data_IF_964206804575
#
_entry.id   IF_964206804575
#
_cell.length_a   1.000
_cell.length_b   1.000
_cell.length_c   1.000
_cell.angle_alpha   90.00
_cell.angle_beta   90.00
_cell.angle_gamma   90.00
#
_symmetry.space_group_name_H-M   'P 1'
#
loop_
_entity.id
_entity.type
_entity.pdbx_description
1 polymer ?
#
# COMPACT_ATOMS: atom_id res chain seq x y z
N UNK A 1 4.82 -32.53 29.25
CA UNK A 1 5.84 -31.59 29.73
C UNK A 1 4.31 -30.46 29.10
N UNK A 2 4.77 -29.79 30.36
CA UNK A 2 3.50 -28.47 31.07
C UNK A 2 3.70 -27.12 30.27
N UNK A 3 3.16 -26.56 28.94
CA UNK A 3 3.23 -25.83 28.03
C UNK A 3 2.55 -24.71 28.85
N UNK A 4 3.28 -23.52 29.36
CA UNK A 4 2.77 -22.83 30.14
C UNK A 4 2.18 -21.57 29.14
N UNK A 5 0.45 -21.75 29.16
CA UNK A 5 -0.07 -21.27 28.43
C UNK A 5 0.07 -19.29 28.20
N UNK A 6 0.53 -19.03 29.53
CA UNK A 6 0.75 -17.57 30.16
C UNK A 6 2.01 -16.65 29.09
N UNK A 7 2.76 -17.86 28.49
CA UNK A 7 3.90 -17.24 27.27
C UNK A 7 3.61 -16.91 25.92
N UNK A 8 2.74 -17.88 25.61
CA UNK A 8 1.86 -17.59 24.10
C UNK A 8 1.53 -16.15 24.47
N UNK A 9 0.72 -15.62 25.01
CA UNK A 9 0.35 -14.13 25.38
C UNK A 9 1.42 -13.32 25.09
N UNK A 10 2.32 -13.57 25.90
CA UNK A 10 3.86 -12.20 25.50
C UNK A 10 4.46 -12.33 24.08
N UNK A 11 3.96 -13.21 23.33
CA UNK A 11 4.53 -13.37 22.19
C UNK A 11 3.75 -12.60 20.68
N UNK A 12 2.01 -13.17 21.50
CA UNK A 12 1.38 -11.82 20.54
C UNK A 12 1.16 -10.15 20.93
N UNK A 13 2.26 -9.64 21.68
CA UNK A 13 2.62 -8.88 22.01
C UNK A 13 3.47 -7.55 21.43
N UNK A 14 4.26 -8.14 20.07
CA UNK A 14 4.79 -7.40 19.71
C UNK A 14 5.02 -8.08 18.21
N UNK A 15 4.60 -7.58 17.47
CA UNK A 15 3.95 -7.37 15.82
C UNK A 15 2.98 -6.07 15.66
N UNK A 16 3.81 -4.91 15.13
CA UNK A 16 2.55 -3.97 14.80
C UNK A 16 1.80 -4.82 13.72
N UNK A 17 0.22 -4.99 14.10
CA UNK A 17 -0.89 -4.90 13.36
C UNK A 17 -0.82 -4.40 12.13
N UNK A 18 0.05 -5.13 11.10
CA UNK A 18 0.42 -4.32 9.44
C UNK A 18 -0.61 -3.47 9.46
N UNK A 19 -0.29 -2.30 8.88
CA UNK A 19 -1.38 -1.45 8.92
C UNK A 19 -2.45 -1.42 7.61
N UNK A 20 -3.84 -1.87 8.30
CA UNK A 20 -4.16 -2.47 6.95
C UNK A 20 -5.07 -0.59 6.26
N UNK A 21 -4.77 -0.89 5.03
CA UNK A 21 -5.69 0.46 4.61
C UNK A 21 -7.54 0.19 4.48
N UNK A 22 -8.61 1.19 5.32
CA UNK A 22 -9.45 0.44 4.95
C UNK A 22 -10.05 0.97 3.76
N UNK A 23 -11.00 -0.12 3.17
CA UNK A 23 -11.76 0.39 2.08
C UNK A 23 -12.07 1.91 1.30
N UNK A 24 -12.13 3.17 2.00
CA UNK A 24 -11.64 4.84 1.85
C UNK A 24 -10.66 4.77 1.32
N UNK A 25 -9.08 4.23 2.30
CA UNK A 25 -8.25 5.04 1.93
C UNK A 25 -7.71 4.27 0.65
N UNK A 26 -7.90 2.96 0.30
CA UNK A 26 -8.15 2.22 -0.77
C UNK A 26 -8.55 2.47 -2.50
N UNK A 27 -9.57 2.96 -1.82
CA UNK A 27 -10.55 3.77 -3.15
C UNK A 27 -9.70 5.25 -3.22
N UNK A 28 -9.30 6.07 -2.29
CA UNK A 28 -8.55 6.78 -2.03
C UNK A 28 -7.33 6.89 -3.55
N UNK A 29 -6.42 5.93 -2.58
CA UNK A 29 -5.23 5.59 -3.23
C UNK A 29 -4.94 4.91 -4.73
N UNK A 30 -6.58 4.20 -5.46
CA UNK A 30 -6.81 3.61 -6.82
C UNK A 30 -7.13 5.27 -7.52
N UNK A 31 -8.00 5.84 -7.19
CA UNK A 31 -8.06 7.37 -7.27
C UNK A 31 -6.94 8.37 -7.88
N UNK A 32 -6.37 8.36 -6.82
CA UNK A 32 -5.26 9.33 -6.82
C UNK A 32 -3.77 8.52 -7.96
N UNK A 33 -3.67 7.13 -8.16
CA UNK A 33 -2.51 6.36 -9.04
C UNK A 33 -3.26 7.10 -10.21
N UNK A 34 -4.91 6.82 -10.80
CA UNK A 34 -5.42 7.33 -11.95
C UNK A 34 -5.44 8.57 -12.40
N UNK A 35 -5.43 9.72 -11.57
CA UNK A 35 -5.06 10.55 -12.15
C UNK A 35 -3.85 11.60 -12.40
N UNK A 36 -2.75 10.36 -11.81
CA UNK A 36 -1.66 10.95 -11.80
C UNK A 36 -1.33 10.20 -13.50
N UNK A 37 -1.42 9.06 -13.45
CA UNK A 37 -1.49 8.52 -15.09
C UNK A 37 -2.01 9.22 -16.38
N UNK A 38 -3.28 10.12 -15.69
CA UNK A 38 -3.58 10.67 -16.55
C UNK A 38 -2.73 12.24 -16.99
N UNK A 39 -2.46 12.79 -15.74
CA UNK A 39 -1.48 14.05 -15.99
C UNK A 39 -0.15 13.30 -16.63
N UNK A 40 0.03 12.36 -16.36
CA UNK A 40 1.31 12.33 -16.73
C UNK A 40 1.22 11.69 -18.63
N UNK A 41 -0.14 11.71 -18.53
CA UNK A 41 -0.19 11.21 -19.97
C UNK A 41 -0.64 12.19 -20.87
N UNK A 42 -0.65 13.14 -20.24
CA UNK A 42 -1.65 14.44 -21.11
C UNK A 42 -0.20 15.40 -22.08
N UNK A 43 -0.63 15.71 -22.80
CA UNK A 43 -0.09 16.47 -23.29
C UNK A 43 0.45 17.98 -23.07
N UNK A 44 -0.18 18.36 -22.39
CA UNK A 44 -0.39 19.76 -21.62
C UNK A 44 1.13 19.43 -20.73
N UNK A 45 1.14 18.43 -20.23
CA UNK A 45 1.85 17.64 -18.60
C UNK A 45 3.54 17.37 -19.76
N UNK A 46 3.81 16.68 -21.16
CA UNK A 46 4.81 16.32 -21.63
C UNK A 46 4.91 17.63 -22.62
N UNK A 47 4.70 18.56 -22.70
CA UNK A 47 5.40 20.10 -23.07
C UNK A 47 6.01 20.69 -22.10
N UNK A 48 5.94 20.49 -20.74
CA UNK A 48 6.54 21.16 -19.64
C UNK A 48 7.82 21.17 -19.62
N UNK A 49 8.71 21.81 -19.70
CA UNK A 49 10.21 21.79 -19.45
C UNK A 49 10.35 21.54 -17.73
N UNK A 50 9.82 20.18 -17.29
CA UNK A 50 9.92 20.03 -16.17
C UNK A 50 10.33 18.58 -15.37
N UNK A 51 11.86 19.22 -15.20
CA UNK A 51 13.17 17.84 -14.67
C UNK A 51 12.93 17.82 -13.09
N UNK A 52 11.96 17.71 -12.43
CA UNK A 52 11.70 17.73 -10.58
C UNK A 52 13.36 16.01 -10.28
N UNK A 53 13.36 16.23 -9.15
CA UNK A 53 14.06 15.57 -8.54
C UNK A 53 13.25 13.77 -7.97
N UNK A 54 12.07 13.95 -7.78
CA UNK A 54 10.87 13.11 -7.90
C UNK A 54 9.70 13.11 -9.01
N UNK A 55 10.02 11.90 -9.53
CA UNK A 55 8.59 12.45 -10.91
C UNK A 55 7.19 11.70 -10.84
N UNK A 56 6.02 12.16 -11.49
CA UNK A 56 5.27 11.46 -11.47
C UNK A 56 5.25 10.01 -12.05
N UNK A 57 6.03 9.23 -11.93
CA UNK A 57 6.16 8.01 -12.09
C UNK A 57 7.02 7.65 -10.83
N UNK A 58 7.86 7.83 -10.10
CA UNK A 58 8.06 7.66 -8.64
C UNK A 58 6.71 7.67 -7.90
N UNK A 59 6.00 9.29 -7.87
CA UNK A 59 4.76 8.99 -7.09
C UNK A 59 3.22 7.74 -7.72
N UNK A 60 3.06 7.52 -8.90
CA UNK A 60 2.67 6.42 -9.14
C UNK A 60 3.13 5.01 -8.78
N UNK A 61 4.48 4.99 -9.08
CA UNK A 61 4.66 3.37 -8.25
C UNK A 61 4.93 3.31 -6.88
N UNK A 62 5.09 4.31 -5.85
CA UNK A 62 4.76 4.34 -4.38
C UNK A 62 3.35 3.83 -4.73
N UNK A 63 2.27 4.46 -5.31
CA UNK A 63 0.94 4.52 -4.94
C UNK A 63 0.50 3.32 -4.87
N UNK A 64 1.18 2.45 -6.23
CA UNK A 64 1.22 0.90 -6.77
C UNK A 64 1.43 -0.16 -5.74
N UNK A 65 2.84 0.22 -5.23
CA UNK A 65 3.94 -0.18 -3.99
C UNK A 65 2.74 -0.76 -2.72
N UNK A 66 2.14 0.31 -2.17
CA UNK A 66 1.23 0.85 -1.12
C UNK A 66 -0.07 -0.38 -1.40
N UNK A 67 -0.66 -0.19 -2.89
CA UNK A 67 -1.72 -1.44 -3.00
C UNK A 67 -1.59 -2.68 -3.11
N UNK A 68 -0.47 -2.84 -3.55
CA UNK A 68 0.02 -4.38 -3.96
C UNK A 68 0.27 -4.94 -2.12
N UNK A 69 0.91 -4.83 -1.37
CA UNK A 69 1.02 -4.55 -0.29
C UNK A 69 -0.33 -5.10 0.78
N UNK A 70 -1.72 -4.52 0.04
CA UNK A 70 -2.90 -4.92 0.78
C UNK A 70 -3.36 -5.55 0.18
N UNK A 71 -2.94 -6.49 -0.92
CA UNK A 71 -3.41 -7.54 -1.51
C UNK A 71 -2.59 -8.93 -0.82
N UNK A 72 -1.41 -8.59 -0.37
CA UNK A 72 -0.51 -9.82 -0.34
C UNK A 72 -1.17 -9.69 0.91
N UNK A 73 -1.84 -9.55 1.85
CA UNK A 73 -2.20 -9.48 3.01
C UNK A 73 -3.79 -10.54 3.29
N UNK A 74 -4.39 -10.55 2.06
CA UNK A 74 -5.66 -11.69 2.36
C UNK A 74 -5.14 -13.23 1.36
N UNK A 75 -4.14 -12.52 1.60
CA UNK A 75 -4.03 -14.54 1.51
C UNK A 75 -4.06 -15.57 2.68
N UNK A 76 -4.31 -14.90 3.85
CA UNK A 76 -4.02 -15.91 5.30
C UNK A 76 -5.16 -16.53 5.87
N UNK A 77 -6.72 -15.97 5.30
CA UNK A 77 -7.48 -16.54 5.91
C UNK A 77 -8.72 -17.71 5.62
N UNK A 78 -8.21 -18.49 4.20
CA UNK A 78 -8.64 -19.71 3.54
C UNK A 78 -8.31 -20.66 4.16
N UNK A 79 -8.19 -21.30 5.53
CA UNK A 79 -8.27 -22.69 5.57
C UNK A 79 -8.43 -22.93 7.48
N UNK A 80 -9.08 -23.06 7.69
CA UNK A 80 -9.51 -23.95 8.77
C UNK A 80 -11.35 -24.33 8.39
#
# INVERSE_FOLDING_TARGET
MNINLHNLEAINKVLPERAIFNQNQLRKLKTCSRWLREIQESSEFKQLEYCPDVTLGDAIQAVNELLNEQNHCDCGRETR
#
